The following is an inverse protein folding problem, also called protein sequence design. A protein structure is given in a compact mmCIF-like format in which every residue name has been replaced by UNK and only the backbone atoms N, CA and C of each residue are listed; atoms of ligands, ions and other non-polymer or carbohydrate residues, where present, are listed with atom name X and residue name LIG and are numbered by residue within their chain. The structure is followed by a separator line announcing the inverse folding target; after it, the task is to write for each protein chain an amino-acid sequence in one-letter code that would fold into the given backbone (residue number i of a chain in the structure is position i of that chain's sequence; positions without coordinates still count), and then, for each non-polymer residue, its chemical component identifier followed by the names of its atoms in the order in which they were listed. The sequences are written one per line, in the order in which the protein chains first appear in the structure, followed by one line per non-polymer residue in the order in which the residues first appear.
data_IF_418240979516
#
_entry.id   IF_418240979516
#
_cell.length_a   1.000
_cell.length_b   1.000
_cell.length_c   1.000
_cell.angle_alpha   90.00
_cell.angle_beta   90.00
_cell.angle_gamma   90.00
#
_symmetry.space_group_name_H-M   'P 1'
#
loop_
_entity.id
_entity.type
_entity.pdbx_description
1 polymer ?
#
# COMPACT_ATOMS: atom_id res chain seq x y z
N UNK A 1 -29.86 30.10 -18.66
CA UNK A 1 -29.28 29.49 -18.50
C UNK A 1 -29.23 28.83 -17.26
N UNK A 2 -28.64 27.30 -16.93
CA UNK A 2 -29.04 26.59 -16.14
C UNK A 2 -27.70 25.89 -15.74
N UNK A 3 -27.35 26.46 -14.34
CA UNK A 3 -25.67 26.10 -13.16
C UNK A 3 -25.45 24.88 -13.37
N UNK A 4 -24.95 24.13 -14.07
CA UNK A 4 -24.32 22.82 -13.89
C UNK A 4 -23.36 22.99 -12.30
N UNK A 5 -23.79 22.28 -11.04
CA UNK A 5 -23.09 22.44 -9.95
C UNK A 5 -21.53 21.29 -10.04
N UNK A 6 -20.47 22.23 -10.53
CA UNK A 6 -19.18 21.69 -10.98
C UNK A 6 -18.98 21.40 -9.38
N UNK A 7 -19.11 20.11 -8.82
CA UNK A 7 -18.61 19.93 -7.38
C UNK A 7 -17.58 18.35 -8.10
N UNK A 8 -16.21 18.75 -8.55
CA UNK A 8 -15.36 17.55 -8.40
C UNK A 8 -14.58 17.72 -7.47
N UNK A 9 -15.29 17.60 -5.87
CA UNK A 9 -14.25 17.21 -5.03
C UNK A 9 -13.80 15.96 -6.03
N UNK A 10 -12.52 16.16 -6.25
CA UNK A 10 -11.18 15.20 -6.15
C UNK A 10 -11.24 14.38 -4.69
N UNK A 11 -12.19 13.21 -4.65
CA UNK A 11 -11.69 11.94 -3.58
C UNK A 11 -10.37 11.88 -4.12
N UNK A 12 -9.62 12.13 -2.96
CA UNK A 12 -8.12 11.92 -3.25
C UNK A 12 -7.90 10.53 -2.41
N UNK A 13 -7.93 9.85 -3.45
CA UNK A 13 -8.26 8.43 -3.75
C UNK A 13 -6.98 7.97 -3.29
N UNK A 14 -6.50 8.11 -2.36
CA UNK A 14 -5.41 7.43 -1.51
C UNK A 14 -5.63 5.69 -1.25
N UNK A 15 -4.29 5.03 -1.59
CA UNK A 15 -4.42 3.79 -1.90
C UNK A 15 -4.85 2.81 -0.09
N UNK A 16 -5.89 2.56 -0.18
CA UNK A 16 -6.48 1.97 0.99
C UNK A 16 -5.23 0.72 1.75
N UNK A 17 -4.42 0.30 0.95
CA UNK A 17 -3.22 -0.17 1.13
C UNK A 17 -1.82 0.53 1.85
N UNK A 18 -1.66 1.19 1.09
CA UNK A 18 -0.34 1.65 1.37
C UNK A 18 -0.85 2.38 2.64
N UNK A 19 -2.05 3.24 3.05
CA UNK A 19 -2.26 3.99 4.59
C UNK A 19 -2.15 2.87 5.40
N UNK A 20 -2.68 1.56 5.45
CA UNK A 20 -2.88 0.35 6.60
C UNK A 20 -1.09 -0.02 6.41
N UNK A 21 -0.27 -0.28 5.49
CA UNK A 21 1.11 -0.13 5.48
C UNK A 21 1.62 0.89 6.66
N UNK A 22 1.58 2.14 6.43
CA UNK A 22 2.27 3.31 6.93
C UNK A 22 2.16 3.38 8.12
N UNK A 23 0.08 2.98 8.65
CA UNK A 23 0.13 2.79 9.80
C UNK A 23 0.81 2.01 10.53
N UNK A 24 0.81 0.79 10.02
CA UNK A 24 1.20 -0.73 10.72
C UNK A 24 3.21 -0.67 10.96
N UNK A 25 3.91 0.04 9.94
CA UNK A 25 4.88 0.74 10.51
C UNK A 25 5.13 1.38 11.86
N UNK A 26 4.12 2.70 12.04
CA UNK A 26 3.86 3.32 13.45
C UNK A 26 4.09 2.44 14.14
N UNK A 27 3.18 1.50 14.03
CA UNK A 27 2.72 0.58 15.19
C UNK A 27 3.79 -0.08 16.00
N UNK A 28 4.70 -0.65 14.96
CA UNK A 28 5.71 -1.99 15.04
C UNK A 28 6.96 -0.42 15.76
N UNK A 29 7.10 0.46 15.12
CA UNK A 29 8.11 1.51 16.31
C UNK A 29 7.38 1.44 17.59
N UNK A 30 5.86 2.19 17.80
CA UNK A 30 5.92 2.31 18.74
C UNK A 30 5.92 0.60 20.12
N UNK A 31 5.56 -0.01 19.26
CA UNK A 31 5.65 -1.32 20.11
C UNK A 31 7.30 -1.85 20.59
N UNK A 32 7.99 -1.85 19.75
CA UNK A 32 9.35 -2.13 20.26
C UNK A 32 10.29 -1.40 20.90
N UNK A 33 9.64 0.35 21.05
CA UNK A 33 9.92 1.03 22.18
C UNK A 33 9.28 0.72 23.68
N UNK A 34 8.27 0.21 23.57
CA UNK A 34 7.11 0.14 24.66
C UNK A 34 7.13 -0.78 25.09
N UNK A 35 7.37 -2.19 24.83
CA UNK A 35 6.89 -3.75 25.22
C UNK A 35 8.56 -4.33 24.63
N UNK A 36 9.07 -5.06 25.43
CA UNK A 36 10.50 -5.64 25.85
C UNK A 36 10.22 -7.44 25.10
N UNK A 37 8.58 -7.87 25.02
CA UNK A 37 8.56 -8.78 24.54
C UNK A 37 6.58 -8.33 24.26
N UNK A 38 6.77 -8.91 22.67
CA UNK A 38 5.34 -9.15 22.36
C UNK A 38 4.91 -10.21 21.21
N UNK A 39 3.38 -9.96 21.37
CA UNK A 39 3.10 -11.32 19.93
C UNK A 39 2.35 -10.75 19.17
N UNK A 40 2.07 -11.85 17.71
CA UNK A 40 1.13 -11.05 17.06
C UNK A 40 -0.10 -10.56 17.29
N UNK A 41 -1.12 -10.83 18.33
CA UNK A 41 -2.38 -10.43 19.15
C UNK A 41 -1.88 -9.39 19.40
N UNK A 42 -0.79 -8.82 19.93
CA UNK A 42 -0.60 -7.55 20.56
C UNK A 42 -0.73 -6.12 19.44
N UNK A 43 0.56 -7.04 18.47
CA UNK A 43 0.16 -5.88 17.61
C UNK A 43 -1.09 -5.77 16.77
N UNK A 44 -1.31 -6.81 16.32
CA UNK A 44 -3.09 -6.53 15.90
C UNK A 44 -3.78 -6.20 16.31
N UNK A 45 -4.09 -5.71 18.19
CA UNK A 45 -4.59 -5.04 19.10
C UNK A 45 -4.23 -3.64 19.08
N UNK A 46 -2.98 -3.42 18.62
CA UNK A 46 -2.69 -1.38 18.86
C UNK A 46 -3.22 -1.23 17.13
N UNK A 47 -2.64 -2.09 15.99
CA UNK A 47 -2.97 -1.62 15.06
C UNK A 47 -4.06 -1.31 14.06
N UNK A 48 -5.03 -2.34 15.04
CA UNK A 48 -6.81 -1.74 15.17
C UNK A 48 -6.86 -0.74 15.78
N UNK A 49 -6.16 -0.46 17.14
CA UNK A 49 -6.62 0.93 17.80
C UNK A 49 -6.51 2.29 17.06
N UNK A 50 -4.99 2.12 16.08
CA UNK A 50 -4.82 3.14 15.30
C UNK A 50 -5.58 3.20 13.89
N UNK A 51 -6.05 1.94 13.54
CA UNK A 51 -6.95 2.19 12.40
C UNK A 51 -7.95 3.25 12.68
N UNK A 52 -8.53 2.61 13.73
CA UNK A 52 -10.16 3.31 14.34
C UNK A 52 -9.71 4.91 14.22
N UNK A 53 -8.35 5.26 15.00
CA UNK A 53 -8.54 6.42 15.26
C UNK A 53 -8.14 7.19 14.15
N UNK A 54 -7.93 6.59 13.11
CA UNK A 54 -7.45 6.96 11.35
C UNK A 54 -8.95 7.26 10.67
N UNK A 55 -10.04 6.62 11.24
CA UNK A 55 -11.37 6.48 10.46
C UNK A 55 -11.42 5.47 9.67
N UNK A 56 -10.08 4.40 9.84
CA UNK A 56 -9.96 3.02 8.92
C UNK A 56 -11.18 1.81 9.39
N UNK A 57 -11.13 1.11 8.51
CA UNK A 57 -11.72 -0.55 9.18
C UNK A 57 -10.22 -1.13 10.12
N UNK A 58 -10.86 -1.92 10.66
CA UNK A 58 -9.80 -2.77 11.20
C UNK A 58 -9.73 -4.04 10.68
N UNK A 59 -8.41 -4.73 10.98
CA UNK A 59 -8.18 -5.59 10.03
C UNK A 59 -8.06 -6.82 10.83
N UNK A 60 -8.05 -8.23 9.97
CA UNK A 60 -7.88 -9.56 10.85
C UNK A 60 -6.25 -9.76 11.23
N UNK A 61 -6.18 -10.92 11.76
CA UNK A 61 -4.65 -11.55 11.99
C UNK A 61 -4.31 -11.90 10.88
N UNK A 62 -4.95 -12.81 10.16
CA UNK A 62 -4.35 -13.11 8.62
C UNK A 62 -4.08 -11.97 7.50
N UNK A 63 -4.55 -10.56 7.50
CA UNK A 63 -4.29 -9.85 7.04
C UNK A 63 -3.54 -8.74 7.18
N UNK A 64 -3.21 -8.44 8.43
CA UNK A 64 -2.11 -8.11 8.93
C UNK A 64 -0.54 -9.05 8.70
N UNK A 65 -0.76 -10.27 8.99
CA UNK A 65 0.77 -10.96 8.32
C UNK A 65 0.84 -10.74 7.41
N UNK A 66 0.05 -11.08 6.20
CA UNK A 66 0.46 -10.49 4.69
C UNK A 66 0.66 -9.43 4.49
N UNK A 67 0.32 -8.37 5.46
CA UNK A 67 1.33 -6.82 5.56
C UNK A 67 2.48 -6.65 6.24
N UNK A 68 2.62 -7.57 7.10
CA UNK A 68 3.98 -7.74 7.67
C UNK A 68 5.09 -8.48 6.42
N UNK A 69 4.54 -9.73 6.06
CA UNK A 69 5.32 -10.25 4.47
C UNK A 69 5.72 -9.17 3.47
N UNK A 70 4.46 -7.91 2.89
CA UNK A 70 4.87 -6.94 2.46
C UNK A 70 6.33 -6.11 2.26
N UNK A 71 6.28 -5.97 3.68
CA UNK A 71 7.06 -4.89 4.19
C UNK A 71 8.35 -5.93 4.00
N UNK A 72 8.48 -6.55 4.71
CA UNK A 72 9.83 -7.50 4.64
C UNK A 72 9.96 -8.11 3.28
N UNK A 73 8.85 -8.87 2.12
CA UNK A 73 9.51 -9.59 1.19
C UNK A 73 9.55 -8.30 0.09
N UNK A 74 8.90 -7.60 -0.02
CA UNK A 74 8.74 -6.64 -1.33
C UNK A 74 9.17 -5.58 -0.95
N UNK A 75 8.99 -4.47 -0.10
CA UNK A 75 9.13 -3.48 0.46
C UNK A 75 10.50 -3.01 0.84
N UNK A 76 11.09 -4.46 1.47
CA UNK A 76 12.32 -4.37 2.28
C UNK A 76 12.76 -3.87 3.62
N UNK A 77 11.35 -3.16 4.25
CA UNK A 77 11.47 -1.92 5.17
C UNK A 77 11.65 -2.57 6.45
N UNK A 78 11.44 -3.84 7.00
CA UNK A 78 11.42 -4.76 7.66
C UNK A 78 12.53 -5.95 7.57
N UNK A 79 12.86 -6.13 9.04
CA UNK A 79 13.46 -7.82 8.94
C UNK A 79 12.59 -8.29 10.09
N UNK A 80 12.49 -9.44 10.07
CA UNK A 80 11.32 -10.57 10.94
C UNK A 80 12.00 -11.81 11.47
N UNK A 81 12.25 -11.27 12.87
CA UNK A 81 12.75 -12.10 13.74
C UNK A 81 11.50 -13.35 13.94
N UNK A 82 11.51 -14.71 14.10
CA UNK A 82 10.96 -16.02 14.39
C UNK A 82 11.65 -16.87 14.64
N UNK A 83 11.62 -16.84 16.54
CA UNK A 83 11.88 -18.17 16.53
C UNK A 83 11.00 -19.06 17.44
N UNK A 84 10.78 -20.38 17.35
CA UNK A 84 9.90 -21.10 17.59
C UNK A 84 10.81 -21.40 18.64
N UNK A 85 10.22 -21.64 20.84
CA UNK A 85 11.32 -22.11 21.79
C UNK A 85 10.48 -23.90 22.35
N UNK A 86 10.13 -23.80 21.45
CA UNK A 86 9.32 -25.29 21.80
C UNK A 86 8.14 -25.21 22.55
N UNK A 87 7.44 -26.39 22.53
CA UNK A 87 6.24 -26.45 22.74
C UNK A 87 5.54 -25.62 24.26
N UNK A 88 6.28 -25.83 25.17
CA UNK A 88 6.04 -24.58 26.49
C UNK A 88 6.38 -23.60 26.32
N UNK A 89 7.09 -22.83 25.82
CA UNK A 89 7.89 -21.61 25.88
C UNK A 89 7.41 -20.41 24.47
N UNK A 90 6.39 -21.11 23.53
CA UNK A 90 5.71 -20.25 22.93
C UNK A 90 7.16 -19.83 21.71
N UNK A 91 6.74 -18.46 21.35
CA UNK A 91 7.05 -18.02 19.80
C UNK A 91 7.89 -16.97 20.26
N UNK A 92 9.43 -16.72 20.17
CA UNK A 92 10.00 -15.43 20.28
C UNK A 92 9.63 -14.78 18.86
N UNK A 93 9.04 -13.43 18.76
CA UNK A 93 9.04 -12.44 17.85
C UNK A 93 9.64 -11.27 17.74
N UNK A 94 10.40 -10.52 16.49
CA UNK A 94 10.61 -8.94 16.61
C UNK A 94 10.77 -8.65 15.26
N UNK A 95 9.96 -7.46 14.85
CA UNK A 95 10.27 -7.15 13.62
C UNK A 95 11.39 -5.77 14.13
N UNK A 96 12.32 -5.87 13.29
CA UNK A 96 13.19 -4.90 12.90
C UNK A 96 12.30 -3.97 12.07
N UNK A 97 12.82 -2.78 12.42
CA UNK A 97 12.81 -1.42 11.23
C UNK A 97 13.97 -1.45 10.53
N UNK A 98 14.39 -1.69 9.43
CA UNK A 98 15.81 -1.86 8.62
C UNK A 98 15.65 -0.06 8.45
N UNK A 99 14.79 1.03 8.40
CA UNK A 99 15.31 2.36 7.78
C UNK A 99 14.53 2.84 9.13
N UNK A 100 14.90 4.27 9.90
CA UNK A 100 14.14 5.48 10.72
C UNK A 100 12.82 5.39 10.21
N UNK A 101 11.56 5.52 10.99
CA UNK A 101 10.54 5.58 10.82
C UNK A 101 9.90 6.42 9.53
N UNK A 102 10.76 7.63 9.68
CA UNK A 102 10.16 8.45 8.47
C UNK A 102 10.53 7.80 7.08
N UNK A 103 11.32 7.37 6.59
CA UNK A 103 12.43 6.56 5.44
C UNK A 103 11.55 5.47 5.59
N UNK A 104 10.79 4.63 6.05
CA UNK A 104 9.84 3.38 5.96
C UNK A 104 8.62 4.35 5.34
N UNK A 105 8.38 5.42 5.57
CA UNK A 105 6.63 5.87 5.27
C UNK A 105 7.50 6.60 3.59
N UNK A 106 8.31 6.99 3.49
CA UNK A 106 9.37 7.41 1.85
C UNK A 106 9.35 5.90 0.91
N UNK A 107 9.82 4.94 1.51
CA UNK A 107 10.23 3.26 0.75
C UNK A 107 8.89 2.96 0.53
N UNK A 108 7.74 3.14 1.39
CA UNK A 108 6.30 2.91 1.02
C UNK A 108 5.99 3.16 0.19
N UNK A 109 6.00 4.37 -0.21
CA UNK A 109 5.82 5.75 -0.86
C UNK A 109 5.67 5.70 -2.53
N UNK A 110 7.27 5.23 -2.16
CA UNK A 110 8.01 5.21 -3.99
C UNK A 110 7.74 4.23 -4.32
N UNK A 111 7.22 2.90 -3.44
CA UNK A 111 6.86 1.39 -3.91
C UNK A 111 5.30 1.21 -4.76
N UNK A 112 4.29 2.30 -3.94
CA UNK A 112 3.45 2.55 -4.65
C UNK A 112 3.06 3.39 -6.17
N UNK A 113 4.20 4.00 -6.18
CA UNK A 113 4.12 5.21 -6.82
C UNK A 113 4.75 4.29 -8.32
N UNK A 114 5.82 3.78 -7.98
CA UNK A 114 6.63 2.90 -9.19
C UNK A 114 5.30 1.65 -9.37
N UNK A 115 4.73 0.98 -8.76
CA UNK A 115 4.02 0.11 -9.14
C UNK A 115 2.84 0.82 -9.82
N UNK A 116 2.10 1.76 -9.73
CA UNK A 116 1.37 2.60 -10.33
C UNK A 116 1.84 3.11 -11.85
N UNK A 117 3.15 3.22 -11.82
CA UNK A 117 3.68 3.41 -13.13
C UNK A 117 3.64 2.45 -14.06
N UNK A 118 4.13 1.16 -13.76
CA UNK A 118 4.29 0.12 -14.39
C UNK A 118 3.24 -0.79 -14.43
N UNK A 119 2.14 -0.46 -14.12
CA UNK A 119 1.19 -1.04 -14.91
C UNK A 119 -0.04 -0.30 -15.40
N UNK A 120 0.34 1.17 -15.42
CA UNK A 120 -0.39 2.10 -16.91
C UNK A 120 0.71 1.49 -18.10
N UNK A 121 2.09 1.80 -17.81
CA UNK A 121 3.03 1.04 -18.66
C UNK A 121 2.77 -0.17 -19.41
N UNK A 122 2.18 -0.94 -18.56
CA UNK A 122 1.55 -2.52 -18.77
C UNK A 122 0.56 -2.47 -20.10
N UNK A 123 -0.86 -1.45 -19.12
CA UNK A 123 -1.79 -1.13 -20.22
C UNK A 123 -1.73 -0.23 -21.64
N UNK A 124 -0.48 0.43 -21.87
CA UNK A 124 -0.60 1.03 -22.86
C UNK A 124 0.65 -0.09 -23.97
N UNK A 125 1.29 -0.54 -23.38
CA UNK A 125 2.05 -1.52 -24.07
C UNK A 125 0.85 -2.66 -24.43
N UNK A 126 -0.16 -3.07 -23.78
CA UNK A 126 -0.62 -4.24 -24.35
C UNK A 126 -1.98 -3.45 -25.25
N UNK A 127 -2.36 -2.28 -25.00
CA UNK A 127 -3.15 -1.39 -26.07
C UNK A 127 -2.38 -1.61 -27.67
N UNK A 128 -1.19 -1.12 -27.28
CA UNK A 128 -0.28 -1.39 -28.84
C UNK A 128 -0.04 -2.54 -29.31
N UNK A 129 0.03 -3.48 -28.33
CA UNK A 129 0.00 -4.97 -29.27
C UNK A 129 -1.10 -5.27 -29.41
N UNK A 130 -2.20 -5.33 -28.81
CA UNK A 130 -3.11 -5.54 -29.35
C UNK A 130 -3.83 -4.54 -30.67
N UNK A 131 -3.85 -3.19 -31.00
CA UNK A 131 -3.68 -2.94 -32.21
C UNK A 131 -2.82 -3.01 -33.40
N UNK A 132 -1.56 -3.58 -33.20
CA UNK A 132 -0.72 -4.62 -34.54
C UNK A 132 -1.34 -5.24 -34.70
N UNK A 133 -1.43 -6.31 -33.60
CA UNK A 133 -1.67 -7.86 -33.91
C UNK A 133 -2.92 -8.47 -34.74
N UNK A 134 -3.79 -7.28 -34.45
CA UNK A 134 -5.54 -7.09 -35.17
C UNK A 134 -5.21 -6.92 -36.77
N UNK A 135 -4.64 -7.88 -37.84
CA UNK A 135 -4.96 -7.74 -39.21
C UNK A 135 -6.40 -6.77 -39.71
N UNK A 136 -6.74 -5.59 -38.62
CA UNK A 136 -7.83 -5.44 -38.84
C UNK A 136 -8.19 -4.08 -39.63
N UNK A 137 -8.03 -4.00 -40.80
CA UNK A 137 -8.58 -2.12 -41.49
C UNK A 137 -9.32 -1.47 -40.82
N UNK A 138 -9.09 -0.77 -39.74
CA UNK A 138 -9.74 0.04 -39.34
C UNK A 138 -8.73 1.60 -39.13
N UNK A 139 -9.11 2.22 -40.13
CA UNK A 139 -8.60 3.47 -39.89
C UNK A 139 -8.38 4.41 -38.90
N UNK A 140 -6.94 5.04 -38.21
CA UNK A 140 -6.64 5.67 -37.47
C UNK A 140 -7.78 6.91 -37.27
N UNK A 141 -9.28 6.57 -36.59
CA UNK A 141 -9.86 8.05 -36.29
C UNK A 141 -8.90 8.45 -35.04
N UNK A 142 -8.05 9.54 -35.61
CA UNK A 142 -7.47 10.25 -34.19
C UNK A 142 -7.99 10.54 -33.23
N UNK A 143 -8.22 10.40 -31.72
CA UNK A 143 -8.41 11.01 -31.04
C UNK A 143 -8.79 12.56 -30.97
N UNK A 144 -9.58 12.78 -30.89
CA UNK A 144 -10.23 14.03 -30.74
C UNK A 144 -9.70 14.59 -29.43
N UNK A 145 -8.13 14.86 -29.00
CA UNK A 145 -7.90 15.58 -28.25
C UNK A 145 -8.29 16.81 -27.74
N UNK A 146 -8.84 16.01 -26.13
CA UNK A 146 -10.14 17.27 -25.75
C UNK A 146 -9.51 19.04 -25.50
N UNK A 147 -10.19 19.60 -26.54
CA UNK A 147 -9.30 21.35 -26.61
C UNK A 147 -10.00 22.03 -24.97
N UNK A 148 -9.82 21.23 -23.78
CA UNK A 148 -10.38 22.34 -22.87
C UNK A 148 -9.96 22.71 -22.03
N UNK A 149 -8.38 22.42 -21.88
CA UNK A 149 -6.76 23.22 -21.65
C UNK A 149 -6.93 24.31 -21.65
N UNK A 150 -8.32 25.64 -21.12
CA UNK A 150 -7.01 26.89 -21.39
C UNK A 150 -6.07 26.88 -20.66
N UNK A 151 -5.18 27.50 -20.87
CA UNK A 151 -3.74 28.04 -20.03
C UNK A 151 -3.73 29.38 -19.95
#
# INVERSE_FOLDING_TARGET
MGDFPNNTKSTNYHNKLQHKLIVLIATLKYINNKCQKYTQKNILYYFNENLKRNGQTTTKLKTMQNYLYKLEKEIKVTTNYYKHMGINCGTEIYYHLNYPKKECYLKINQYFKEKKLSRFQNRAKNYFKDKFTKKGSVDFKECLSNRNNNI
#
